data_IF_288955351393
#
_entry.id   IF_288955351393
#
_cell.length_a   1.000
_cell.length_b   1.000
_cell.length_c   1.000
_cell.angle_alpha   90.00
_cell.angle_beta   90.00
_cell.angle_gamma   90.00
#
_symmetry.space_group_name_H-M   'P 1'
#
loop_
_entity.id
_entity.type
_entity.pdbx_description
1 polymer ?
#
# COMPACT_ATOMS: atom_id res chain seq x y z
N UNK A 1 56.59 -17.45 59.10
CA UNK A 1 56.99 -16.52 59.92
C UNK A 1 56.15 -15.52 59.40
N UNK A 2 54.63 -15.36 59.32
CA UNK A 2 53.87 -14.39 59.13
C UNK A 2 52.82 -14.34 59.79
N UNK A 3 51.52 -13.89 60.53
CA UNK A 3 50.39 -13.92 61.07
C UNK A 3 50.23 -12.41 61.34
N UNK A 4 48.74 -12.53 60.99
CA UNK A 4 48.35 -11.05 61.68
C UNK A 4 48.41 -9.93 61.17
N UNK A 5 48.16 -9.72 60.05
CA UNK A 5 46.78 -7.64 59.54
C UNK A 5 45.80 -8.19 59.13
N UNK A 6 45.05 -8.58 59.40
CA UNK A 6 43.48 -8.81 58.90
C UNK A 6 42.21 -8.09 60.18
N UNK A 7 42.37 -7.08 60.98
CA UNK A 7 41.72 -6.83 61.98
C UNK A 7 41.77 -5.50 61.90
N UNK A 8 40.86 -4.25 61.18
CA UNK A 8 40.06 -3.27 61.70
C UNK A 8 39.44 -2.34 60.66
N UNK A 9 38.71 -3.03 59.54
CA UNK A 9 38.00 -2.40 58.54
C UNK A 9 36.35 -2.68 58.67
N UNK A 10 36.04 -3.40 59.26
CA UNK A 10 34.52 -3.63 60.37
C UNK A 10 34.11 -2.86 61.37
N UNK A 11 35.10 -2.22 61.88
CA UNK A 11 34.70 -1.62 63.32
C UNK A 11 34.34 -0.14 62.97
N UNK A 12 34.25 0.48 61.96
CA UNK A 12 34.23 1.75 61.34
C UNK A 12 33.45 1.64 60.70
N UNK A 13 32.79 1.01 60.29
CA UNK A 13 31.39 0.64 59.32
C UNK A 13 30.35 0.82 59.70
N UNK A 14 30.66 -0.04 61.15
CA UNK A 14 29.48 -0.29 62.23
C UNK A 14 29.08 0.99 63.25
N UNK A 15 30.22 1.71 63.22
CA UNK A 15 30.10 2.72 63.97
C UNK A 15 29.57 3.85 63.61
N UNK A 16 29.98 4.25 62.10
CA UNK A 16 29.01 5.01 61.10
C UNK A 16 27.38 4.69 60.80
N UNK A 17 27.36 3.47 61.00
CA UNK A 17 25.88 3.12 60.64
C UNK A 17 24.92 3.35 62.18
N UNK A 18 25.54 2.89 63.20
CA UNK A 18 24.67 3.41 64.35
C UNK A 18 24.78 5.19 64.73
N UNK A 19 25.95 6.04 63.97
CA UNK A 19 25.48 7.50 64.31
C UNK A 19 24.64 8.16 63.63
N UNK A 20 24.27 7.32 62.25
CA UNK A 20 23.47 8.13 61.28
C UNK A 20 22.14 7.64 61.98
N UNK A 21 21.72 6.47 62.77
CA UNK A 21 20.59 6.30 62.75
C UNK A 21 19.90 7.03 64.18
N UNK A 22 20.72 7.43 65.27
CA UNK A 22 20.49 8.40 65.98
C UNK A 22 20.18 9.70 66.05
N UNK A 23 20.29 10.30 65.25
CA UNK A 23 19.57 11.78 64.82
C UNK A 23 18.22 11.32 64.95
N UNK A 24 17.51 12.45 65.52
CA UNK A 24 16.03 12.51 65.37
C UNK A 24 15.16 13.22 64.53
N UNK A 25 14.90 12.49 63.83
CA UNK A 25 13.82 13.52 62.40
C UNK A 25 12.92 13.85 63.50
N UNK A 26 13.21 15.02 63.51
CA UNK A 26 12.54 15.94 64.42
C UNK A 26 11.17 16.57 63.22
N UNK A 27 10.07 16.77 64.11
CA UNK A 27 8.80 17.09 63.37
C UNK A 27 9.00 18.14 62.04
N UNK A 28 9.86 18.81 62.18
CA UNK A 28 9.96 19.90 61.07
C UNK A 28 10.68 19.42 59.76
N UNK A 29 11.49 18.00 59.81
CA UNK A 29 12.35 17.38 59.15
C UNK A 29 11.00 16.60 58.43
N UNK A 30 10.43 16.18 59.15
CA UNK A 30 9.12 15.00 58.82
C UNK A 30 8.52 15.63 57.85
N UNK A 31 8.09 16.94 58.05
CA UNK A 31 7.08 17.75 57.46
C UNK A 31 8.01 18.36 55.76
N UNK A 32 9.37 18.81 56.08
CA UNK A 32 9.75 19.46 55.12
C UNK A 32 9.91 18.23 53.86
N UNK A 33 10.14 16.93 54.70
CA UNK A 33 10.38 15.92 53.41
C UNK A 33 8.88 15.57 53.00
N UNK A 34 7.96 15.83 53.97
CA UNK A 34 6.08 15.92 53.15
C UNK A 34 5.96 16.30 52.03
N UNK A 35 6.13 18.21 52.72
CA UNK A 35 6.16 19.47 51.63
C UNK A 35 7.00 19.24 50.07
N UNK A 36 8.21 18.64 49.88
CA UNK A 36 9.01 18.47 48.93
C UNK A 36 8.51 17.26 47.95
N UNK A 37 7.69 16.06 48.70
CA UNK A 37 7.22 15.00 48.14
C UNK A 37 6.04 15.88 47.20
N UNK A 38 5.48 16.66 47.91
CA UNK A 38 4.10 17.07 47.81
C UNK A 38 4.55 17.93 46.70
N UNK A 39 5.23 18.59 46.20
CA UNK A 39 6.11 19.83 45.36
C UNK A 39 6.14 18.96 44.20
N UNK A 40 7.21 17.76 44.64
CA UNK A 40 7.38 16.95 43.11
C UNK A 40 6.80 16.03 42.50
N UNK A 41 5.48 15.93 43.21
CA UNK A 41 3.85 15.73 42.89
C UNK A 41 3.98 16.52 42.17
N UNK A 42 3.37 17.86 42.17
CA UNK A 42 3.17 18.84 41.44
C UNK A 42 3.71 19.11 39.86
N UNK A 43 4.67 18.97 40.14
CA UNK A 43 5.78 18.76 38.79
C UNK A 43 5.22 17.85 37.80
N UNK A 44 4.81 16.83 38.12
CA UNK A 44 4.92 15.59 36.99
C UNK A 44 3.48 16.05 36.77
N UNK A 45 3.09 16.81 36.28
CA UNK A 45 3.25 17.50 34.94
C UNK A 45 2.66 16.24 34.46
N UNK A 46 1.23 16.71 33.84
CA UNK A 46 0.32 15.59 32.97
C UNK A 46 1.11 16.10 31.59
N UNK A 47 1.64 15.35 31.46
CA UNK A 47 2.40 14.76 29.64
C UNK A 47 0.96 13.81 29.50
N UNK A 48 0.20 14.53 28.83
CA UNK A 48 -0.58 14.12 27.87
C UNK A 48 0.10 13.41 26.88
N UNK A 49 -0.27 11.75 26.94
CA UNK A 49 0.08 11.28 26.43
C UNK A 49 -0.87 10.94 25.17
N UNK A 50 -0.92 11.76 24.30
CA UNK A 50 -1.65 11.56 23.03
C UNK A 50 -1.44 10.52 22.77
N UNK A 51 -2.77 9.47 22.65
CA UNK A 51 -2.31 7.86 21.89
C UNK A 51 -1.99 8.27 20.88
N UNK A 52 -0.89 7.11 20.85
CA UNK A 52 -0.94 7.26 18.90
C UNK A 52 -1.55 7.06 18.15
N UNK A 53 -1.81 8.40 17.41
CA UNK A 53 -2.62 8.57 16.48
C UNK A 53 -2.51 7.45 15.81
N UNK A 54 -3.67 6.53 15.78
CA UNK A 54 -3.66 5.23 14.41
C UNK A 54 -4.33 6.23 13.79
N UNK A 55 -3.70 6.48 12.72
CA UNK A 55 -4.06 6.82 11.41
C UNK A 55 -4.41 5.71 10.56
N UNK A 56 -5.57 5.25 10.94
CA UNK A 56 -6.36 4.29 10.26
C UNK A 56 -6.48 5.26 8.91
N UNK A 57 -5.53 5.23 8.04
CA UNK A 57 -5.18 5.70 6.74
C UNK A 57 -6.66 5.38 5.75
N UNK A 58 -7.67 5.78 6.09
CA UNK A 58 -8.93 5.69 5.40
C UNK A 58 -9.14 6.04 4.15
N UNK A 59 -7.62 5.58 3.62
CA UNK A 59 -7.56 6.11 2.18
C UNK A 59 -8.71 5.13 1.81
N UNK A 60 -9.50 5.75 0.36
CA UNK A 60 -10.26 5.05 -0.03
C UNK A 60 -9.32 4.47 -1.69
N UNK A 61 -9.42 3.44 -1.61
CA UNK A 61 -8.95 2.35 -2.52
C UNK A 61 -9.73 2.02 -3.44
N UNK A 62 -9.41 1.50 -5.20
CA UNK A 62 -10.31 0.44 -6.18
C UNK A 62 -10.03 -0.83 -4.92
N UNK A 63 -11.32 -2.02 -5.20
CA UNK A 63 -11.02 -3.25 -4.84
C UNK A 63 -9.95 -3.71 -5.63
N UNK A 64 -9.73 -3.77 -6.99
CA UNK A 64 -8.81 -4.11 -7.64
C UNK A 64 -8.45 -3.43 -9.10
N UNK A 65 -7.50 -3.17 -9.70
CA UNK A 65 -7.31 -2.47 -10.71
C UNK A 65 -6.74 -3.64 -11.67
N UNK A 66 -7.42 -3.96 -12.37
CA UNK A 66 -6.96 -4.55 -14.03
C UNK A 66 -6.05 -4.51 -15.06
N UNK A 67 -4.95 -4.89 -15.37
CA UNK A 67 -4.35 -4.13 -16.68
C UNK A 67 -4.28 -4.94 -17.95
N UNK A 68 -4.33 -5.05 -18.88
CA UNK A 68 -4.73 -5.44 -20.00
C UNK A 68 -4.43 -5.18 -21.40
N UNK A 69 -3.45 -5.41 -22.00
CA UNK A 69 -2.47 -5.00 -23.47
C UNK A 69 -3.79 -5.21 -24.32
N UNK A 70 -4.00 -4.47 -25.58
CA UNK A 70 -5.03 -4.95 -25.97
C UNK A 70 -4.83 -6.25 -26.75
N UNK A 71 -5.46 -7.34 -27.35
CA UNK A 71 -5.54 -8.38 -27.95
C UNK A 71 -5.00 -8.59 -29.39
N UNK A 72 -4.89 -9.67 -30.07
CA UNK A 72 -4.11 -9.76 -31.72
C UNK A 72 -5.33 -8.53 -32.68
N UNK A 73 -4.56 -7.72 -33.13
CA UNK A 73 -4.81 -6.74 -34.12
C UNK A 73 -4.16 -7.32 -35.64
N UNK A 74 -4.98 -6.17 -36.60
CA UNK A 74 -4.93 -6.81 -37.66
C UNK A 74 -3.07 -5.97 -38.16
N UNK A 75 -2.23 -6.97 -39.19
CA UNK A 75 -1.33 -6.08 -39.53
C UNK A 75 -1.42 -5.69 -40.86
N UNK A 76 -1.98 -3.98 -40.94
CA UNK A 76 -1.93 -3.63 -42.16
C UNK A 76 -1.17 -2.59 -42.32
N UNK A 77 -0.64 -2.54 -43.56
CA UNK A 77 0.41 -1.56 -43.66
C UNK A 77 -0.37 -0.34 -43.88
N UNK A 78 0.21 1.37 -43.47
CA UNK A 78 -0.05 2.20 -43.11
C UNK A 78 -1.27 2.44 -42.38
N UNK A 79 -2.31 1.59 -41.98
CA UNK A 79 -3.44 1.64 -41.26
C UNK A 79 -2.89 2.13 -39.74
N UNK A 80 -3.88 3.08 -38.90
CA UNK A 80 -2.54 3.19 -37.74
C UNK A 80 -3.43 2.96 -36.51
N UNK A 81 -4.89 2.76 -36.81
CA UNK A 81 -5.84 2.11 -36.04
C UNK A 81 -6.20 0.65 -36.76
N UNK A 82 -5.56 -0.45 -36.60
CA UNK A 82 -6.21 -1.30 -36.86
C UNK A 82 -7.30 -1.95 -36.10
N UNK A 83 -8.10 -2.72 -36.14
CA UNK A 83 -8.95 -3.76 -35.67
C UNK A 83 -8.44 -4.70 -35.00
N UNK A 84 -8.95 -6.03 -34.20
CA UNK A 84 -9.03 -6.69 -33.81
C UNK A 84 -8.93 -8.22 -34.72
N UNK A 85 -7.98 -8.61 -34.89
CA UNK A 85 -7.83 -9.96 -35.93
C UNK A 85 -8.88 -11.25 -35.04
N UNK A 86 -9.41 -12.24 -35.85
CA UNK A 86 -10.52 -13.18 -35.01
C UNK A 86 -9.91 -13.61 -34.05
N UNK A 87 -8.51 -13.76 -33.49
CA UNK A 87 -7.62 -14.42 -32.66
C UNK A 87 -7.96 -13.46 -31.79
N UNK A 88 -7.97 -11.93 -31.46
CA UNK A 88 -7.68 -11.05 -30.69
C UNK A 88 -9.47 -10.84 -30.33
N UNK A 89 -10.17 -11.32 -30.65
CA UNK A 89 -11.71 -11.03 -30.50
C UNK A 89 -11.83 -12.76 -29.65
N UNK A 90 -11.27 -13.75 -29.77
CA UNK A 90 -11.49 -14.92 -29.05
C UNK A 90 -11.07 -14.28 -27.69
N UNK A 91 -9.67 -13.91 -27.54
CA UNK A 91 -8.96 -13.68 -26.51
C UNK A 91 -9.96 -12.43 -25.56
N UNK A 92 -10.06 -11.37 -26.39
CA UNK A 92 -11.09 -10.68 -25.76
C UNK A 92 -11.74 -11.46 -25.02
N UNK A 93 -12.80 -12.26 -25.62
CA UNK A 93 -13.87 -12.79 -24.90
C UNK A 93 -13.74 -13.79 -23.98
N UNK A 94 -12.58 -14.06 -23.86
CA UNK A 94 -12.03 -15.29 -22.98
C UNK A 94 -11.66 -14.14 -21.66
N UNK A 95 -10.87 -12.93 -21.72
CA UNK A 95 -10.84 -11.53 -21.02
C UNK A 95 -12.10 -11.90 -20.19
N UNK A 96 -13.28 -11.50 -21.25
CA UNK A 96 -14.77 -11.23 -20.53
C UNK A 96 -15.37 -12.25 -19.72
N UNK A 97 -14.64 -13.43 -20.06
CA UNK A 97 -15.29 -14.58 -18.87
C UNK A 97 -14.81 -14.85 -17.73
N UNK A 98 -13.66 -14.37 -17.93
CA UNK A 98 -12.32 -14.69 -17.10
C UNK A 98 -12.95 -13.39 -15.60
N UNK A 99 -13.83 -12.39 -15.99
CA UNK A 99 -14.18 -11.25 -14.67
C UNK A 99 -15.28 -11.26 -15.31
N UNK A 100 -15.69 -12.42 -15.63
CA UNK A 100 -17.50 -12.27 -15.54
C UNK A 100 -18.67 -11.73 -13.91
N UNK A 101 -17.72 -12.65 -13.01
CA UNK A 101 -18.47 -12.03 -11.74
C UNK A 101 -18.17 -11.50 -10.94
N UNK A 102 -17.43 -10.33 -11.92
CA UNK A 102 -17.16 -9.21 -10.71
C UNK A 102 -17.97 -8.40 -10.65
N UNK A 103 -18.26 -7.54 -9.84
CA UNK A 103 -19.11 -6.31 -9.27
C UNK A 103 -18.79 -5.18 -9.26
N UNK A 104 -19.50 -4.51 -9.37
CA UNK A 104 -18.63 -2.42 -9.41
C UNK A 104 -17.29 -2.25 -10.53
N UNK A 105 -17.88 -2.78 -11.62
CA UNK A 105 -16.94 -2.37 -12.59
C UNK A 105 -17.72 -1.52 -13.17
N UNK A 106 -16.01 -0.78 -13.75
CA UNK A 106 -15.34 0.17 -14.55
C UNK A 106 -14.51 -0.02 -15.05
N UNK A 107 -14.81 0.89 -16.71
CA UNK A 107 -14.17 0.28 -17.78
C UNK A 107 -13.22 1.01 -18.29
N UNK A 108 -11.77 1.52 -18.65
CA UNK A 108 -11.34 2.43 -18.85
C UNK A 108 -10.26 1.90 -20.35
N UNK A 109 -10.28 2.58 -21.83
CA UNK A 109 -10.02 2.15 -22.48
C UNK A 109 -8.85 3.60 -23.23
N UNK A 110 -7.99 2.97 -24.10
CA UNK A 110 -7.76 4.14 -24.69
C UNK A 110 -8.26 4.54 -26.09
N UNK A 111 -8.06 5.51 -27.11
CA UNK A 111 -8.90 5.94 -27.89
C UNK A 111 -8.53 4.99 -29.48
N UNK A 112 -8.03 4.23 -29.43
CA UNK A 112 -7.54 3.23 -30.66
C UNK A 112 -8.68 1.73 -30.60
N UNK A 113 -9.01 1.59 -31.48
CA UNK A 113 -10.23 0.04 -31.65
C UNK A 113 -9.95 -0.84 -31.50
N UNK A 114 -8.60 -1.83 -31.30
CA UNK A 114 -7.79 -2.54 -30.83
C UNK A 114 -8.16 -2.47 -29.07
N UNK A 115 -8.12 -1.59 -28.61
CA UNK A 115 -8.38 -1.38 -26.76
C UNK A 115 -9.46 -1.53 -27.01
N UNK A 116 -10.63 -0.75 -27.50
CA UNK A 116 -11.88 -0.51 -27.30
C UNK A 116 -12.64 -2.24 -27.54
N UNK A 117 -12.28 -2.64 -28.87
CA UNK A 117 -12.94 -4.16 -29.23
C UNK A 117 -12.44 -5.04 -28.42
N UNK A 118 -10.85 -4.62 -27.29
CA UNK A 118 -10.41 -6.04 -26.07
C UNK A 118 -11.44 -6.39 -24.92
N UNK A 119 -12.00 -4.90 -24.98
CA UNK A 119 -13.27 -4.69 -23.80
C UNK A 119 -14.42 -4.32 -23.67
N UNK A 120 -14.56 -4.91 -25.23
CA UNK A 120 -16.24 -4.63 -25.89
C UNK A 120 -17.44 -5.83 -24.90
N UNK A 121 -16.81 -7.17 -24.88
CA UNK A 121 -17.22 -8.42 -24.08
C UNK A 121 -17.29 -7.98 -22.65
N UNK A 122 -16.26 -7.41 -22.20
CA UNK A 122 -16.69 -7.67 -20.83
C UNK A 122 -17.41 -6.32 -20.03
N UNK A 123 -17.30 -5.20 -21.06
CA UNK A 123 -18.37 -3.87 -20.78
C UNK A 123 -20.01 -4.45 -20.99
N UNK A 124 -20.12 -5.39 -21.93
CA UNK A 124 -21.55 -6.30 -22.46
C UNK A 124 -21.82 -6.78 -21.15
N UNK A 125 -20.72 -7.49 -20.36
CA UNK A 125 -20.71 -8.42 -19.21
C UNK A 125 -21.14 -8.08 -17.97
N UNK A 126 -20.42 -6.94 -17.66
CA UNK A 126 -20.51 -5.46 -16.93
C UNK A 126 -21.57 -4.85 -16.51
N UNK A 127 -22.45 -4.59 -17.82
CA UNK A 127 -23.48 -3.69 -18.34
C UNK A 127 -23.10 -2.15 -18.16
N UNK A 128 -21.91 -2.29 -18.37
CA UNK A 128 -21.03 -0.28 -18.29
C UNK A 128 -20.84 0.14 -19.12
N UNK A 129 -20.41 1.27 -20.00
CA UNK A 129 -19.57 2.31 -20.77
C UNK A 129 -18.54 1.76 -20.70
N UNK A 130 -17.67 2.21 -21.90
CA UNK A 130 -16.18 2.18 -22.25
C UNK A 130 -15.72 3.77 -21.85
N UNK A 131 -15.29 4.15 -20.78
CA UNK A 131 -14.55 5.02 -20.90
C UNK A 131 -12.92 5.53 -21.21
N UNK A 132 -13.44 6.56 -22.09
CA UNK A 132 -12.05 6.66 -22.81
C UNK A 132 -10.96 7.52 -22.10
N UNK A 133 -9.96 6.98 -22.30
CA UNK A 133 -9.00 7.75 -21.76
C UNK A 133 -7.38 7.65 -22.63
N UNK A 134 -7.02 8.94 -23.18
CA UNK A 134 -5.82 9.11 -24.25
C UNK A 134 -4.65 8.37 -23.79
N UNK A 135 -3.67 7.21 -24.70
CA UNK A 135 -2.42 6.65 -24.29
C UNK A 135 -1.74 7.26 -24.51
N UNK A 136 -1.56 9.07 -24.27
CA UNK A 136 -0.93 10.11 -23.88
C UNK A 136 -0.89 10.43 -22.44
N UNK A 137 -1.66 10.18 -21.49
CA UNK A 137 -2.04 10.69 -20.66
C UNK A 137 -2.03 9.76 -18.99
N UNK A 138 -0.79 8.95 -18.94
CA UNK A 138 -0.92 7.95 -17.86
C UNK A 138 -1.13 7.98 -16.58
N UNK A 139 -0.52 9.50 -16.26
CA UNK A 139 -0.43 10.27 -15.06
C UNK A 139 -2.59 10.53 -14.82
N UNK A 140 -2.56 11.03 -15.87
CA UNK A 140 -4.35 11.26 -15.44
C UNK A 140 -5.46 10.11 -15.62
N UNK A 141 -4.38 9.26 -15.92
CA UNK A 141 -5.27 7.85 -15.88
C UNK A 141 -5.36 7.35 -14.65
N UNK A 142 -4.40 7.09 -13.76
CA UNK A 142 -4.26 6.88 -12.36
C UNK A 142 -4.94 7.67 -11.72
N UNK A 143 -4.80 9.32 -11.39
CA UNK A 143 -5.60 10.29 -10.87
C UNK A 143 -7.10 9.82 -10.90
N UNK A 144 -7.25 9.63 -11.91
CA UNK A 144 -9.53 8.97 -12.46
C UNK A 144 -8.98 7.96 -11.57
N UNK A 145 -8.04 7.28 -11.70
CA UNK A 145 -8.45 5.28 -11.41
C UNK A 145 -8.57 5.23 -9.78
N UNK A 146 -7.58 5.98 -8.62
CA UNK A 146 -7.45 6.13 -7.58
C UNK A 146 -8.60 6.70 -6.92
N UNK A 147 -9.30 7.39 -7.72
CA UNK A 147 -10.22 8.17 -6.90
C UNK A 147 -11.41 7.25 -6.98
N UNK A 148 -11.99 6.23 -7.59
CA UNK A 148 -12.64 4.95 -7.73
C UNK A 148 -12.60 4.52 -6.75
N UNK A 149 -13.33 4.50 -5.44
CA UNK A 149 -13.45 3.93 -4.09
C UNK A 149 -14.30 2.42 -4.71
N UNK A 150 -13.76 1.47 -3.62
CA UNK A 150 -14.70 0.28 -4.15
C UNK A 150 -14.94 -0.52 -5.63
N UNK A 151 -14.09 0.00 -6.73
CA UNK A 151 -14.61 -0.60 -7.69
C UNK A 151 -13.55 -0.98 -8.25
N UNK A 152 -14.00 -2.28 -9.37
CA UNK A 152 -13.03 -2.90 -10.17
C UNK A 152 -12.71 -2.34 -10.91
N UNK A 153 -11.52 -2.13 -11.62
CA UNK A 153 -11.13 -1.27 -13.11
C UNK A 153 -10.70 -2.30 -13.99
N UNK A 154 -11.04 -2.01 -14.70
CA UNK A 154 -10.16 -2.55 -15.84
C UNK A 154 -9.82 -1.53 -16.96
N UNK A 155 -8.37 -1.31 -17.31
CA UNK A 155 -7.71 -0.82 -18.02
C UNK A 155 -7.37 -1.44 -19.30
N UNK A 156 -7.92 -1.00 -20.50
CA UNK A 156 -7.32 -2.19 -21.80
C UNK A 156 -6.68 -0.94 -22.65
N UNK A 157 -5.26 -1.14 -22.55
CA UNK A 157 -4.24 -0.43 -23.19
C UNK A 157 -2.95 -0.94 -24.29
N UNK A 158 -1.85 -0.53 -24.33
CA UNK A 158 -0.45 -1.08 -25.16
C UNK A 158 0.57 -1.57 -24.21
N UNK A 159 1.34 -2.15 -25.35
CA UNK A 159 2.83 -2.53 -24.81
C UNK A 159 3.73 -1.45 -24.22
N UNK A 160 3.42 -0.16 -24.73
CA UNK A 160 4.22 0.69 -24.20
C UNK A 160 3.09 1.16 -22.81
N UNK A 161 1.81 1.37 -23.12
CA UNK A 161 1.71 2.08 -21.75
C UNK A 161 1.11 1.68 -20.21
N UNK A 162 0.54 0.02 -20.93
CA UNK A 162 0.33 -0.87 -19.62
C UNK A 162 1.94 -1.01 -18.47
N UNK A 163 3.35 -1.36 -19.21
CA UNK A 163 4.20 -1.17 -17.98
C UNK A 163 4.77 0.44 -17.66
N UNK A 164 3.76 1.72 -18.27
CA UNK A 164 4.34 2.69 -17.67
C UNK A 164 3.09 2.77 -16.84
N UNK A 165 1.83 2.51 -16.62
CA UNK A 165 0.80 2.55 -15.85
C UNK A 165 1.55 1.93 -14.29
N UNK A 166 1.88 0.64 -14.28
CA UNK A 166 2.38 -0.50 -14.13
C UNK A 166 3.47 0.26 -12.75
N UNK A 167 4.38 0.65 -13.33
CA UNK A 167 5.49 2.16 -12.88
C UNK A 167 4.78 2.77 -12.00
N UNK A 168 3.69 3.57 -12.53
CA UNK A 168 3.37 4.31 -11.64
C UNK A 168 2.29 3.97 -10.58
N UNK A 169 1.91 3.08 -10.69
CA UNK A 169 1.53 2.25 -9.38
C UNK A 169 1.91 2.24 -8.57
N UNK A 170 3.23 2.48 -8.96
CA UNK A 170 4.46 1.54 -7.54
C UNK A 170 4.80 0.45 -7.83
N UNK A 171 4.96 -0.02 -9.14
CA UNK A 171 5.55 -1.14 -8.63
C UNK A 171 6.88 -1.14 -9.18
N UNK A 172 8.05 -1.45 -8.55
CA UNK A 172 10.05 -1.27 -8.57
C UNK A 172 10.17 -1.83 -10.08
N UNK A 173 10.32 -2.84 -9.99
CA UNK A 173 10.29 -3.93 -11.61
C UNK A 173 10.10 -3.74 -12.77
N UNK A 174 11.08 -3.42 -13.58
CA UNK A 174 10.96 -3.01 -14.76
C UNK A 174 9.72 -4.42 -15.47
N UNK A 175 9.00 -4.14 -16.08
CA UNK A 175 7.95 -4.92 -16.95
C UNK A 175 8.26 -4.39 -18.37
N UNK A 176 8.12 -5.28 -19.06
CA UNK A 176 8.10 -5.12 -20.98
C UNK A 176 7.52 -6.27 -21.21
N UNK A 177 6.88 -5.47 -22.47
CA UNK A 177 5.94 -6.34 -23.00
C UNK A 177 6.31 -6.39 -24.47
N UNK A 178 6.23 -7.11 -25.31
CA UNK A 178 6.71 -7.53 -26.52
C UNK A 178 5.50 -6.81 -27.73
N UNK A 179 5.99 -6.37 -28.74
CA UNK A 179 4.88 -6.50 -30.19
C UNK A 179 3.87 -7.37 -30.43
N UNK A 180 4.36 -8.67 -29.96
CA UNK A 180 3.85 -10.03 -30.27
C UNK A 180 3.36 -10.49 -29.00
N UNK A 181 3.47 -10.19 -27.90
CA UNK A 181 3.08 -10.78 -26.47
C UNK A 181 1.73 -10.41 -26.03
N UNK A 182 0.51 -11.06 -25.91
CA UNK A 182 -0.51 -10.70 -26.15
C UNK A 182 -1.16 -11.98 -25.08
N UNK A 183 -2.00 -11.57 -24.10
CA UNK A 183 -3.17 -11.68 -23.17
C UNK A 183 -2.59 -11.89 -21.84
N UNK A 184 -1.79 -11.15 -21.09
CA UNK A 184 -1.56 -10.99 -20.25
C UNK A 184 -2.68 -9.68 -19.09
N UNK A 185 -3.07 -10.41 -18.28
CA UNK A 185 -4.05 -9.79 -16.74
C UNK A 185 -3.14 -9.60 -15.49
N UNK A 186 -2.65 -8.15 -15.47
CA UNK A 186 -2.04 -7.63 -14.50
C UNK A 186 -3.12 -7.16 -13.70
N UNK A 187 -2.93 -7.69 -12.24
CA UNK A 187 -3.82 -7.28 -11.19
C UNK A 187 -3.77 -6.89 -10.16
N UNK A 188 -4.15 -5.20 -10.12
CA UNK A 188 -3.23 -4.55 -8.74
C UNK A 188 -4.32 -4.95 -7.67
N UNK A 189 -3.94 -5.13 -6.08
CA UNK A 189 -4.88 -5.09 -4.73
C UNK A 189 -3.84 -4.42 -4.15
N UNK A 190 -4.34 -3.68 -2.83
CA UNK A 190 -4.49 -3.34 -1.63
C UNK A 190 -4.84 -3.83 -0.48
N UNK A 191 -4.42 -5.75 -0.27
CA UNK A 191 -4.61 -6.03 1.02
C UNK A 191 -3.85 -5.45 2.24
N UNK A 192 -4.58 -4.61 3.56
CA UNK A 192 -3.86 -4.11 4.35
C UNK A 192 -3.34 -2.74 3.99
N UNK A 193 -3.59 -1.99 2.86
CA UNK A 193 -2.54 -1.05 2.94
C UNK A 193 -1.38 -1.26 2.14
N UNK A 194 -0.91 -2.55 1.72
CA UNK A 194 0.24 -2.75 0.75
C UNK A 194 -0.66 -3.05 -0.62
N UNK A 195 0.44 -2.42 -1.41
CA UNK A 195 0.35 -2.85 -3.01
C UNK A 195 1.06 -4.20 -3.37
N UNK A 196 0.09 -4.92 -3.94
CA UNK A 196 0.34 -5.95 -4.64
C UNK A 196 0.02 -6.49 -5.96
N UNK A 197 0.82 -7.26 -6.61
CA UNK A 197 0.95 -7.10 -8.45
C UNK A 197 0.65 -8.47 -8.32
N UNK A 198 -0.11 -9.16 -9.21
CA UNK A 198 -0.13 -10.74 -9.45
C UNK A 198 -0.74 -10.58 -11.33
N UNK A 199 -0.14 -11.34 -11.90
CA UNK A 199 -0.39 -12.38 -13.32
C UNK A 199 -0.73 -13.23 -13.47
N UNK A 200 -1.60 -13.06 -14.55
CA UNK A 200 -2.43 -14.21 -14.83
C UNK A 200 -2.30 -14.22 -16.61
N UNK A 201 -2.37 -15.26 -17.23
CA UNK A 201 -2.69 -15.80 -18.66
C UNK A 201 -3.92 -15.99 -18.70
N UNK A 202 -4.49 -15.38 -20.18
CA UNK A 202 -5.85 -15.40 -20.52
C UNK A 202 -6.20 -15.39 -22.26
N UNK A 203 -6.40 -16.45 -22.68
CA UNK A 203 -7.20 -16.75 -23.59
C UNK A 203 -5.57 -17.80 -24.62
N UNK A 204 -5.26 -18.43 -24.05
CA UNK A 204 -4.22 -19.30 -24.44
C UNK A 204 -4.85 -20.40 -25.34
#
# INVERSE_FOLDING_TARGET
MHKSLLKNNHTNLLMLYFFLRSIPLTLTMKRITLLLIMFILYFIGCSSVSPPAIIDDYRCYPDAVYLFRHAEKQKIKGEKNPELTKKGFLRANALADSLALIQNGVIFSSEYARTQQTASFLAEKWEVDINIHTASDPEGQIEKVMDLCNKTILISGHSNTIPALIKLFGFKEEVVIDDDQYGDLFMFTWPNGSLQLSLKRIGE
#
